data_IF_782206953938
#
_entry.id   IF_782206953938
#
_cell.length_a   1.000
_cell.length_b   1.000
_cell.length_c   1.000
_cell.angle_alpha   90.00
_cell.angle_beta   90.00
_cell.angle_gamma   90.00
#
_symmetry.space_group_name_H-M   'P 1'
#
loop_
_entity.id
_entity.type
_entity.pdbx_description
1 polymer ?
#
# COMPACT_ATOMS: atom_id res chain seq x y z
N UNK A 1 -14.56 -1.68 19.98
CA UNK A 1 -12.98 -1.27 19.20
C UNK A 1 -12.53 -2.04 17.93
N UNK A 2 -12.67 -1.08 16.86
CA UNK A 2 -12.38 -1.29 15.38
C UNK A 2 -10.89 -1.99 15.25
N UNK A 3 -11.31 -2.51 13.83
CA UNK A 3 -9.88 -3.14 13.51
C UNK A 3 -9.21 -2.36 12.77
N UNK A 4 -7.79 -2.22 12.78
CA UNK A 4 -7.35 -1.62 12.12
C UNK A 4 -7.03 -1.67 10.87
N UNK A 5 -7.26 -0.56 9.59
CA UNK A 5 -7.21 -0.32 8.41
C UNK A 5 -6.26 -0.67 7.45
N UNK A 6 -4.81 -0.76 8.07
CA UNK A 6 -4.31 -0.99 7.26
C UNK A 6 -4.11 -2.56 7.27
N UNK A 7 -4.78 -3.63 7.45
CA UNK A 7 -4.72 -4.96 6.92
C UNK A 7 -3.98 -5.83 8.21
N UNK A 8 -3.75 -5.34 9.11
CA UNK A 8 -3.09 -5.90 10.50
C UNK A 8 -4.06 -6.60 11.14
N UNK A 9 -4.97 -7.11 11.36
CA UNK A 9 -5.75 -7.48 12.19
C UNK A 9 -6.31 -7.15 13.51
N UNK A 10 -5.33 -5.88 13.89
CA UNK A 10 -4.92 -5.67 14.99
C UNK A 10 -6.13 -4.76 15.38
N UNK A 11 -6.23 -4.32 16.54
CA UNK A 11 -6.79 -2.94 17.15
C UNK A 11 -6.35 -1.94 16.84
N UNK A 12 -7.30 -0.76 16.30
CA UNK A 12 -6.68 0.67 16.11
C UNK A 12 -5.54 0.80 16.83
N UNK A 13 -6.32 1.05 18.28
CA UNK A 13 -5.12 1.63 19.08
C UNK A 13 -3.91 0.99 19.51
N UNK A 14 -3.81 -0.12 19.80
CA UNK A 14 -2.17 -0.61 19.33
C UNK A 14 -1.86 -1.07 18.19
N UNK A 15 -2.46 -0.54 16.84
CA UNK A 15 -1.49 -0.87 15.83
C UNK A 15 -1.14 0.38 15.29
N UNK A 16 -2.01 1.21 14.50
CA UNK A 16 -1.98 2.41 14.31
C UNK A 16 -2.10 3.67 14.44
N UNK A 17 -3.24 3.75 15.47
CA UNK A 17 -3.72 4.61 16.46
C UNK A 17 -2.29 4.99 17.49
N UNK A 18 -1.16 4.16 17.82
CA UNK A 18 -0.07 4.74 18.25
C UNK A 18 0.60 5.51 17.86
N UNK A 19 0.55 5.91 16.62
CA UNK A 19 1.46 6.89 15.98
C UNK A 19 0.62 8.13 15.67
N UNK A 20 -1.04 7.67 15.08
CA UNK A 20 -1.74 8.48 14.64
C UNK A 20 -2.11 9.54 15.42
N UNK A 21 -2.71 9.28 16.59
CA UNK A 21 -3.55 9.71 17.85
C UNK A 21 -1.96 10.29 18.91
N UNK A 22 -1.12 8.77 19.59
CA UNK A 22 -0.07 9.14 20.26
C UNK A 22 1.13 9.47 20.10
N UNK A 23 0.92 10.33 18.75
CA UNK A 23 2.60 10.51 18.13
C UNK A 23 3.53 10.09 18.25
N UNK A 24 3.76 8.51 18.76
CA UNK A 24 4.95 7.73 18.24
C UNK A 24 5.66 7.84 17.27
N UNK A 25 6.49 7.26 17.19
CA UNK A 25 7.32 7.51 15.90
C UNK A 25 7.25 5.93 15.38
N UNK A 26 6.67 5.72 14.11
CA UNK A 26 7.05 4.49 13.59
C UNK A 26 8.23 4.32 13.02
N UNK A 27 8.50 2.62 13.71
CA UNK A 27 9.84 2.02 13.85
C UNK A 27 10.87 1.78 12.50
N UNK A 28 10.06 1.55 11.38
CA UNK A 28 10.01 1.18 9.82
C UNK A 28 9.16 1.80 9.10
N UNK A 29 9.82 1.71 7.51
CA UNK A 29 9.44 2.74 6.32
C UNK A 29 7.70 1.78 6.53
N UNK A 30 7.90 0.46 6.27
CA UNK A 30 6.26 -0.35 5.97
C UNK A 30 5.43 0.43 7.74
N UNK A 31 6.28 0.61 8.55
CA UNK A 31 5.16 0.60 9.75
C UNK A 31 4.50 2.26 9.27
N UNK A 32 5.29 3.12 8.94
CA UNK A 32 4.86 4.33 8.67
C UNK A 32 3.99 4.98 7.15
N UNK A 33 4.25 3.54 6.13
CA UNK A 33 3.33 3.69 5.20
C UNK A 33 1.74 2.94 5.80
N UNK A 34 1.81 2.13 6.27
CA UNK A 34 0.83 1.56 7.02
C UNK A 34 -0.40 2.63 7.95
N UNK A 35 0.57 3.02 8.45
CA UNK A 35 -0.18 4.09 9.48
C UNK A 35 -0.58 5.58 8.47
N UNK A 36 0.09 6.43 7.66
CA UNK A 36 -0.43 6.99 6.97
C UNK A 36 -1.39 6.60 5.62
N UNK A 37 -1.81 5.05 5.31
CA UNK A 37 -2.87 4.82 4.77
C UNK A 37 -4.10 4.60 5.63
N UNK A 38 -4.13 4.54 7.19
CA UNK A 38 -4.62 4.55 8.13
C UNK A 38 -5.59 5.63 8.07
N UNK A 39 -4.37 6.88 8.20
CA UNK A 39 -4.85 8.04 8.20
C UNK A 39 -5.83 8.59 7.44
N UNK A 40 -5.38 8.31 6.09
CA UNK A 40 -5.97 9.13 4.66
C UNK A 40 -7.56 8.04 4.56
N UNK A 41 -7.71 7.01 5.57
CA UNK A 41 -8.87 6.15 6.05
C UNK A 41 -9.73 6.81 6.40
N UNK A 42 -8.92 7.79 7.42
CA UNK A 42 -9.96 8.66 8.12
C UNK A 42 -9.81 9.85 8.17
N UNK A 43 -9.33 10.30 7.09
CA UNK A 43 -9.23 11.66 6.72
C UNK A 43 -8.33 12.29 7.83
N UNK A 44 -7.13 11.74 8.30
CA UNK A 44 -6.74 12.46 9.59
C UNK A 44 -5.55 12.98 9.26
N UNK A 45 -5.31 14.05 8.23
CA UNK A 45 -4.25 14.82 7.30
C UNK A 45 -3.41 15.41 7.87
N UNK A 46 -3.62 15.94 9.86
CA UNK A 46 -2.09 16.47 9.91
C UNK A 46 -1.42 15.62 10.07
N UNK A 47 -1.70 14.35 10.17
CA UNK A 47 -0.42 13.27 10.85
C UNK A 47 0.09 12.66 8.96
N UNK A 48 -1.00 13.26 7.85
CA UNK A 48 -0.56 13.35 6.67
C UNK A 48 0.99 13.92 6.36
N UNK A 49 0.29 15.19 6.71
CA UNK A 49 2.07 16.24 6.35
C UNK A 49 2.74 16.65 7.59
N UNK A 50 2.51 15.83 8.56
CA UNK A 50 3.47 16.11 10.07
C UNK A 50 4.72 14.95 9.59
N UNK A 51 4.22 13.59 8.98
CA UNK A 51 4.76 12.26 8.26
C UNK A 51 5.47 12.48 7.19
N UNK A 52 5.58 13.89 6.20
CA UNK A 52 6.03 14.58 4.92
C UNK A 52 7.30 15.40 5.25
N UNK A 53 7.89 14.99 3.88
CA UNK A 53 9.60 15.89 3.98
C UNK A 53 9.83 16.28 2.41
N UNK A 54 10.89 17.11 2.72
CA UNK A 54 11.35 17.93 1.64
C UNK A 54 10.20 18.23 0.40
N UNK A 55 10.36 17.67 -0.99
CA UNK A 55 9.95 18.29 -2.16
C UNK A 55 8.39 17.19 -2.02
N UNK A 56 8.16 16.29 -1.44
CA UNK A 56 6.94 15.95 -0.78
C UNK A 56 5.75 17.04 0.09
N UNK A 57 6.50 17.25 0.85
CA UNK A 57 5.62 18.33 1.55
C UNK A 57 5.18 19.58 0.91
N UNK A 58 6.55 20.03 0.37
CA UNK A 58 6.08 21.35 -0.81
C UNK A 58 4.98 21.41 -1.62
N UNK A 59 4.82 19.83 -2.25
CA UNK A 59 3.63 19.78 -3.13
C UNK A 59 2.74 19.19 -2.76
N UNK A 60 2.62 19.45 -1.32
CA UNK A 60 1.11 18.82 -0.50
C UNK A 60 0.21 19.52 -0.24
N UNK A 61 -0.70 19.25 -0.58
CA UNK A 61 -2.03 20.65 -0.47
C UNK A 61 -3.40 19.93 0.38
N UNK A 62 -3.05 19.96 1.76
CA UNK A 62 -3.37 19.74 3.21
C UNK A 62 -5.10 19.59 2.43
N UNK A 63 -5.63 20.37 2.01
CA UNK A 63 -7.21 20.94 1.63
C UNK A 63 -7.82 19.83 0.81
N UNK A 64 -6.79 19.65 -0.21
CA UNK A 64 -7.24 18.88 -1.32
C UNK A 64 -7.56 17.02 -0.74
N UNK A 65 -6.28 17.23 -0.25
CA UNK A 65 -5.90 15.69 0.36
C UNK A 65 -6.81 15.40 1.44
N UNK A 66 -7.89 16.43 2.19
CA UNK A 66 -8.49 15.86 2.93
C UNK A 66 -10.04 15.53 2.49
N UNK A 67 -10.10 16.68 1.23
CA UNK A 67 -10.84 16.60 0.36
C UNK A 67 -11.60 15.24 -0.22
N UNK A 68 -10.58 14.88 -0.81
CA UNK A 68 -10.25 13.89 -1.50
C UNK A 68 -10.71 12.54 -0.54
N UNK A 69 -9.60 12.34 0.62
CA UNK A 69 -9.93 11.35 2.02
C UNK A 69 -11.29 11.42 2.08
N UNK A 70 -12.42 11.89 2.44
CA UNK A 70 -13.81 11.88 2.12
C UNK A 70 -14.25 11.62 1.22
N UNK A 71 -14.23 11.51 0.31
CA UNK A 71 -14.91 10.94 -1.15
C UNK A 71 -14.87 10.00 -1.35
N UNK A 72 -13.22 9.42 -1.01
CA UNK A 72 -13.33 8.05 -1.17
C UNK A 72 -13.44 7.11 0.22
N UNK A 73 -14.01 5.77 -0.54
CA UNK A 73 -14.36 4.86 0.29
C UNK A 73 -12.60 3.43 0.67
N UNK A 74 -12.09 3.71 1.41
CA UNK A 74 -10.61 2.73 1.60
C UNK A 74 -11.11 1.20 1.42
N UNK A 75 -10.58 0.57 1.02
CA UNK A 75 -11.03 -0.95 0.88
C UNK A 75 -10.29 -1.83 1.60
N UNK A 76 -8.77 -1.94 1.28
CA UNK A 76 -7.81 -2.69 1.33
C UNK A 76 -6.54 -2.05 1.43
N UNK A 77 -5.31 -2.14 2.08
CA UNK A 77 -3.80 -2.25 1.42
C UNK A 77 -3.08 -3.44 1.70
N UNK A 78 -2.83 -3.91 1.02
CA UNK A 78 -1.33 -4.56 0.59
C UNK A 78 -0.10 -4.36 0.08
N UNK A 79 0.87 -4.46 1.47
CA UNK A 79 2.52 -4.25 1.41
C UNK A 79 2.80 -5.54 0.24
N UNK A 80 3.56 -4.85 -0.98
CA UNK A 80 4.01 -5.90 -2.12
C UNK A 80 5.61 -6.29 -1.50
N UNK A 81 6.45 -5.43 -1.45
CA UNK A 81 7.82 -5.47 -1.00
C UNK A 81 8.06 -4.35 0.23
N UNK A 82 8.82 -4.53 1.49
CA UNK A 82 9.52 -3.69 1.95
C UNK A 82 11.35 -3.53 2.14
N UNK A 83 12.08 -3.02 1.80
CA UNK A 83 13.92 -3.00 2.06
C UNK A 83 14.23 -1.62 2.57
N UNK A 84 15.58 -1.82 2.63
CA UNK A 84 16.30 -0.62 3.06
C UNK A 84 16.95 -0.50 1.98
N UNK A 85 17.71 0.74 1.73
CA UNK A 85 18.79 0.84 0.84
C UNK A 85 19.63 0.40 1.09
N UNK A 86 20.55 -0.14 0.31
CA UNK A 86 21.90 -1.15 0.57
C UNK A 86 23.19 0.05 0.80
N UNK A 87 23.30 0.92 0.39
CA UNK A 87 24.37 2.23 0.50
C UNK A 87 23.59 3.24 1.14
N UNK A 88 22.29 3.18 1.78
CA UNK A 88 21.79 4.39 2.77
C UNK A 88 21.06 3.60 4.02
N UNK A 89 21.41 3.25 5.09
CA UNK A 89 20.56 2.94 6.23
C UNK A 89 19.26 3.67 6.76
N UNK A 90 19.23 4.97 6.45
CA UNK A 90 18.29 6.05 7.00
C UNK A 90 17.81 6.10 5.36
N UNK A 91 17.43 5.44 4.77
CA UNK A 91 16.87 5.13 3.25
C UNK A 91 15.71 4.11 3.19
N UNK A 92 14.58 4.52 2.67
CA UNK A 92 13.80 2.69 3.07
C UNK A 92 12.64 2.90 1.77
N UNK A 93 12.31 1.85 1.39
CA UNK A 93 11.53 1.83 0.14
C UNK A 93 10.07 0.76 0.73
N UNK A 94 8.88 1.39 0.29
CA UNK A 94 7.70 0.43 0.55
C UNK A 94 6.65 0.71 -0.60
N UNK A 95 6.67 -0.85 -1.51
CA UNK A 95 5.46 -0.98 -2.56
C UNK A 95 4.68 -1.85 -1.93
N UNK A 96 3.75 -0.97 -2.55
CA UNK A 96 2.01 -1.25 -1.90
C UNK A 96 0.81 -0.71 -2.98
N UNK A 97 -0.02 -1.63 -2.62
CA UNK A 97 -1.26 -1.49 -3.23
C UNK A 97 -2.44 -1.00 -2.65
N UNK A 98 -2.82 0.19 -2.60
CA UNK A 98 -4.00 0.64 -2.07
C UNK A 98 -5.32 0.65 -2.60
N UNK A 99 -6.20 0.07 -2.10
CA UNK A 99 -7.34 0.10 -2.89
C UNK A 99 -8.78 0.29 -2.33
N UNK A 100 -9.22 1.76 -3.12
CA UNK A 100 -10.39 2.32 -2.10
C UNK A 100 -11.80 2.44 -3.75
N UNK A 101 -12.70 2.98 -3.13
CA UNK A 101 -14.06 2.60 -4.25
C UNK A 101 -14.22 4.44 -4.56
N UNK A 102 -14.75 4.98 -5.58
CA UNK A 102 -14.83 6.55 -5.71
C UNK A 102 -16.11 6.13 -6.37
N UNK A 103 -17.21 6.79 -6.19
CA UNK A 103 -18.11 6.90 -6.96
C UNK A 103 -18.90 5.81 -7.66
N UNK A 104 -18.64 4.80 -6.73
CA UNK A 104 -19.02 2.97 -6.95
C UNK A 104 -17.59 2.72 -8.16
N UNK A 105 -16.85 2.97 -8.39
CA UNK A 105 -15.94 2.08 -9.27
C UNK A 105 -15.01 1.82 -8.23
N UNK A 106 -14.44 0.68 -8.24
CA UNK A 106 -13.28 0.28 -7.63
C UNK A 106 -12.05 0.71 -8.05
N UNK A 107 -11.23 1.11 -7.02
CA UNK A 107 -9.80 1.83 -8.38
C UNK A 107 -8.45 1.18 -7.41
N UNK A 108 -7.53 1.40 -7.56
CA UNK A 108 -5.98 0.79 -6.84
C UNK A 108 -5.10 1.70 -7.12
N UNK A 109 -4.11 2.44 -6.22
CA UNK A 109 -3.02 3.11 -6.12
C UNK A 109 -1.87 2.04 -6.37
N UNK A 110 -0.77 1.92 -7.28
CA UNK A 110 0.23 1.03 -6.97
C UNK A 110 1.14 1.60 -7.03
N UNK A 111 2.00 1.58 -5.90
CA UNK A 111 3.46 2.90 -5.91
C UNK A 111 4.25 2.17 -5.12
N UNK A 112 5.61 2.48 -5.22
CA UNK A 112 6.76 2.86 -4.66
C UNK A 112 7.25 4.07 -4.14
N UNK A 113 6.71 3.92 -2.64
CA UNK A 113 6.82 5.03 -2.01
C UNK A 113 8.46 5.12 -1.18
N UNK A 114 9.21 6.17 -1.06
CA UNK A 114 10.40 6.40 -0.56
C UNK A 114 10.42 6.99 1.11
N UNK A 115 10.75 6.52 1.73
CA UNK A 115 11.02 7.07 3.40
C UNK A 115 12.61 7.22 3.43
N UNK A 116 12.59 8.55 4.12
CA UNK A 116 14.07 8.96 4.64
C UNK A 116 14.16 8.81 6.19
N UNK A 117 14.80 8.47 7.25
CA UNK A 117 14.73 8.80 8.38
C UNK A 117 16.21 9.99 8.89
N UNK A 118 15.07 10.97 9.62
CA UNK A 118 16.05 11.83 9.94
C UNK A 118 15.85 12.19 11.58
N UNK A 119 16.87 12.37 12.02
CA UNK A 119 16.89 12.25 13.36
C UNK A 119 16.33 11.54 14.14
N UNK A 120 16.33 10.13 13.49
CA UNK A 120 15.44 8.56 14.46
C UNK A 120 13.90 8.70 13.48
N UNK A 121 13.60 9.64 13.04
CA UNK A 121 12.10 9.71 12.29
C UNK A 121 12.19 8.98 11.13
N UNK A 122 11.41 8.36 10.80
CA UNK A 122 10.89 8.52 9.21
C UNK A 122 9.66 9.12 8.82
N UNK A 123 10.22 9.49 7.29
CA UNK A 123 9.43 10.67 7.25
C UNK A 123 9.27 9.97 5.41
N UNK A 124 7.89 9.84 5.04
CA UNK A 124 7.69 9.84 3.64
C UNK A 124 8.95 11.29 2.53
N UNK A 125 9.22 10.62 1.46
CA UNK A 125 9.52 11.99 1.00
C UNK A 125 9.72 11.83 -0.78
N UNK A 126 8.96 10.82 -1.41
CA UNK A 126 9.08 10.50 -2.63
C UNK A 126 8.05 9.51 -2.84
N UNK A 127 7.26 9.46 -4.52
CA UNK A 127 6.65 8.39 -4.36
C UNK A 127 6.45 7.83 -6.08
N UNK A 128 6.76 7.06 -6.96
CA UNK A 128 6.61 6.80 -7.74
C UNK A 128 5.48 5.93 -7.96
N UNK A 129 4.57 5.88 -8.66
CA UNK A 129 3.33 4.87 -9.60
C UNK A 129 4.09 4.72 -10.79
N UNK A 130 3.72 3.03 -10.07
CA UNK A 130 3.88 1.46 -10.88
C UNK A 130 2.77 1.26 -11.64
N UNK A 131 3.09 1.40 -12.83
CA UNK A 131 1.94 0.92 -13.80
C UNK A 131 2.39 -0.32 -14.45
N UNK A 132 1.15 -0.87 -12.85
CA UNK A 132 1.15 -2.73 -13.39
C UNK A 132 0.65 -2.36 -14.79
N UNK A 133 1.55 -3.60 -15.05
CA UNK A 133 0.38 -4.30 -16.52
C UNK A 133 -0.86 -4.68 -15.84
N UNK A 134 -2.04 -4.44 -16.37
CA UNK A 134 -3.05 -4.90 -16.09
C UNK A 134 -3.07 -6.33 -15.41
N UNK A 135 -3.35 -6.67 -13.97
CA UNK A 135 -2.89 -8.09 -13.21
C UNK A 135 -2.95 -9.04 -14.69
N UNK A 136 -1.54 -9.64 -14.51
CA UNK A 136 -1.78 -10.23 -15.45
C UNK A 136 -3.02 -11.23 -15.35
N UNK A 137 -3.62 -11.19 -16.74
CA UNK A 137 -5.14 -12.09 -17.02
C UNK A 137 -4.61 -13.33 -16.15
N UNK A 138 -5.11 -13.72 -15.54
CA UNK A 138 -5.27 -15.49 -14.82
C UNK A 138 -5.48 -16.07 -16.20
N UNK A 139 -4.19 -16.71 -16.98
CA UNK A 139 -4.78 -17.27 -17.89
C UNK A 139 -5.60 -18.29 -18.09
N UNK A 140 -6.66 -17.95 -18.30
CA UNK A 140 -8.16 -19.13 -18.61
C UNK A 140 -7.52 -20.06 -19.80
N UNK A 141 -6.63 -20.76 -19.37
CA UNK A 141 -6.48 -22.16 -19.97
C UNK A 141 -7.39 -23.06 -20.22
N UNK A 142 -8.35 -23.16 -21.17
CA UNK A 142 -9.45 -24.01 -21.78
C UNK A 142 -8.92 -25.14 -21.31
N UNK A 143 -9.67 -25.76 -20.52
CA UNK A 143 -9.61 -27.39 -20.09
C UNK A 143 -8.93 -28.10 -21.19
N UNK A 144 -8.92 -27.78 -22.43
CA UNK A 144 -8.90 -28.80 -23.66
C UNK A 144 -7.42 -28.03 -24.12
N UNK A 145 -7.00 -27.13 -23.78
CA UNK A 145 -5.62 -26.28 -24.03
C UNK A 145 -4.47 -27.21 -24.01
N UNK A 146 -3.60 -27.18 -24.92
CA UNK A 146 -2.46 -27.66 -24.32
C UNK A 146 -1.69 -27.22 -23.15
N UNK A 147 -0.99 -28.21 -22.14
CA UNK A 147 -0.56 -27.56 -21.20
C UNK A 147 0.65 -26.62 -21.05
N UNK A 148 0.83 -26.03 -20.33
CA UNK A 148 2.10 -24.77 -20.27
C UNK A 148 3.20 -25.14 -20.09
N UNK A 149 3.18 -26.81 -18.97
CA UNK A 149 4.10 -27.24 -18.74
C UNK A 149 5.16 -28.35 -19.80
N UNK A 150 4.24 -28.24 -21.16
CA UNK A 150 5.25 -28.64 -22.56
C UNK A 150 4.96 -30.32 -22.75
N UNK A 151 4.49 -30.64 -21.30
CA UNK A 151 4.03 -32.10 -21.46
C UNK A 151 3.09 -32.75 -22.81
N UNK A 152 2.88 -32.05 -23.56
CA UNK A 152 1.78 -32.03 -24.65
C UNK A 152 0.33 -32.78 -24.58
N UNK A 153 -0.12 -32.92 -23.22
CA UNK A 153 -1.50 -33.16 -22.69
C UNK A 153 -2.14 -31.85 -22.80
N UNK A 154 -3.38 -32.20 -22.69
CA UNK A 154 -4.82 -31.10 -22.42
C UNK A 154 -4.59 -30.95 -20.89
N UNK A 155 -5.00 -29.46 -20.63
CA UNK A 155 -4.47 -28.75 -19.15
C UNK A 155 -5.01 -29.72 -17.80
N UNK A 156 -6.43 -29.64 -18.81
CA UNK A 156 -7.48 -30.66 -17.35
C UNK A 156 -6.73 -32.01 -16.75
N UNK A 157 -5.63 -33.05 -17.98
CA UNK A 157 -5.42 -33.94 -17.78
C UNK A 157 -4.16 -34.20 -17.01
N UNK A 158 -3.53 -32.70 -16.78
CA UNK A 158 -2.13 -32.18 -16.40
C UNK A 158 -1.96 -31.36 -15.10
N UNK A 159 -2.33 -30.34 -15.32
CA UNK A 159 -2.52 -29.49 -14.33
C UNK A 159 -3.78 -28.88 -14.22
N UNK A 160 -4.86 -28.95 -14.45
CA UNK A 160 -6.14 -28.79 -14.49
C UNK A 160 -6.86 -29.95 -13.53
N UNK A 161 -6.63 -30.75 -13.21
CA UNK A 161 -6.94 -31.24 -12.02
C UNK A 161 -7.30 -31.06 -11.09
N UNK A 162 -8.65 -30.47 -10.48
CA UNK A 162 -9.18 -30.21 -9.66
C UNK A 162 -9.61 -31.35 -8.67
N UNK A 163 -9.27 -31.21 -7.48
CA UNK A 163 -9.60 -32.39 -6.56
C UNK A 163 -11.38 -32.46 -6.58
#
# INVERSE_FOLDING_TARGET
>A
MSQCPCGSQLNYLICCGRYIDNQEAPASPEILMRSRYTAYSQAKIDYIEKTMYGIALEGFNATEAANWARQVSWTGLQIVKSYMDEKNVDRGYVEFIASYREQGKDQTIHELSQFQRYEGKWFYTNGTHIKTPPAAKKIKISRNAPCPCGSQKKYKNCHGLEK
#
